data_IF_719710547963
#
_entry.id   IF_719710547963
#
_cell.length_a   1.000
_cell.length_b   1.000
_cell.length_c   1.000
_cell.angle_alpha   90.00
_cell.angle_beta   90.00
_cell.angle_gamma   90.00
#
_symmetry.space_group_name_H-M   'P 1'
#
loop_
_entity.id
_entity.type
_entity.pdbx_description
1 polymer ?
#
# COMPACT_ATOMS: atom_id res chain seq x y z
N UNK A 1 -9.27 12.71 -3.08
CA UNK A 1 -7.84 13.16 -2.38
C UNK A 1 -7.77 12.07 -1.99
N UNK A 2 -6.18 11.55 -2.68
CA UNK A 2 -5.21 10.61 -2.94
C UNK A 2 -4.80 9.81 -1.46
N UNK A 3 -5.08 8.69 -1.40
CA UNK A 3 -4.58 7.86 -0.38
C UNK A 3 -3.55 7.82 -0.20
N UNK A 4 -3.08 7.83 1.19
CA UNK A 4 -1.41 7.67 1.26
C UNK A 4 -1.56 6.68 0.90
N UNK A 5 -0.40 6.39 0.39
CA UNK A 5 -0.23 4.68 0.29
C UNK A 5 0.78 4.68 1.33
N UNK A 6 0.58 4.48 2.49
CA UNK A 6 0.97 3.38 3.55
C UNK A 6 2.30 2.76 2.81
N UNK A 7 3.35 3.04 3.48
CA UNK A 7 4.81 2.04 3.35
C UNK A 7 4.43 0.38 2.84
N UNK A 8 4.10 -0.11 1.67
CA UNK A 8 3.52 -1.02 2.21
C UNK A 8 4.15 -2.09 2.12
N UNK A 9 3.77 -2.54 3.33
CA UNK A 9 4.49 -3.87 4.10
C UNK A 9 4.62 -5.10 2.59
N UNK A 10 5.80 -5.53 2.46
CA UNK A 10 5.82 -6.68 1.57
C UNK A 10 4.52 -7.79 1.40
N UNK A 11 3.94 -8.08 2.68
CA UNK A 11 2.67 -8.97 2.80
C UNK A 11 1.41 -7.85 2.31
N UNK A 12 1.13 -6.70 2.21
CA UNK A 12 0.36 -5.91 1.57
C UNK A 12 0.77 -6.18 -0.05
N UNK A 13 1.31 -5.66 -0.82
CA UNK A 13 1.71 -6.03 -1.82
C UNK A 13 1.37 -7.26 -2.66
N UNK A 14 1.84 -8.19 -1.41
CA UNK A 14 1.65 -9.81 -2.37
C UNK A 14 0.18 -9.87 -2.08
N UNK A 15 -0.70 -9.64 -1.20
CA UNK A 15 -1.90 -9.90 -0.77
C UNK A 15 -2.39 -8.82 -2.12
N UNK A 16 -2.04 -7.94 -2.37
CA UNK A 16 -2.81 -6.98 -3.50
C UNK A 16 -2.58 -7.59 -4.76
N UNK A 17 -1.36 -8.51 -4.60
CA UNK A 17 -0.84 -8.86 -6.58
C UNK A 17 -2.17 -10.15 -6.42
N UNK A 18 -1.50 -10.69 -5.40
CA UNK A 18 -3.04 -12.11 -5.22
C UNK A 18 -4.26 -12.32 -5.60
N UNK A 19 -4.83 -11.52 -5.11
CA UNK A 19 -6.28 -10.81 -5.49
C UNK A 19 -6.11 -10.37 -6.88
N UNK A 20 -5.47 -9.35 -7.01
CA UNK A 20 -5.65 -9.01 -8.57
C UNK A 20 -5.79 -9.98 -10.12
N UNK A 21 -4.58 -10.95 -9.59
CA UNK A 21 -4.43 -12.24 -10.32
C UNK A 21 -5.75 -13.16 -10.06
N UNK A 22 -6.00 -13.36 -9.05
CA UNK A 22 -7.17 -14.14 -9.02
C UNK A 22 -8.22 -13.59 -9.83
N UNK A 23 -8.53 -12.37 -9.92
CA UNK A 23 -9.40 -12.01 -10.23
C UNK A 23 -9.20 -11.74 -12.36
N UNK A 24 -8.06 -11.34 -12.17
CA UNK A 24 -7.92 -11.52 -13.60
C UNK A 24 -7.78 -12.90 -14.44
N UNK A 25 -7.43 -14.28 -13.46
CA UNK A 25 -7.96 -15.60 -14.12
C UNK A 25 -9.45 -15.72 -13.83
N UNK A 26 -10.36 -15.52 -12.94
CA UNK A 26 -11.35 -15.06 -13.16
C UNK A 26 -12.35 -14.98 -14.31
N UNK A 27 -11.83 -13.65 -14.84
CA UNK A 27 -12.12 -13.36 -16.16
C UNK A 27 -11.50 -13.72 -17.29
N UNK A 28 -10.21 -14.49 -17.53
CA UNK A 28 -9.92 -15.31 -18.38
C UNK A 28 -11.20 -16.72 -18.74
N UNK A 29 -11.19 -16.88 -17.36
CA UNK A 29 -12.00 -18.50 -17.40
C UNK A 29 -13.72 -18.07 -17.71
N UNK A 30 -14.03 -17.06 -17.62
CA UNK A 30 -15.48 -16.84 -18.18
C UNK A 30 -16.19 -16.68 -16.99
N UNK A 31 -15.88 -16.28 -15.42
CA UNK A 31 -16.42 -16.58 -14.78
C UNK A 31 -16.72 -14.72 -14.44
N UNK A 32 -15.90 -14.24 -14.90
CA UNK A 32 -16.14 -12.44 -14.30
C UNK A 32 -16.22 -11.74 -15.60
N UNK A 33 -16.92 -10.47 -16.04
CA UNK A 33 -17.00 -9.51 -17.40
C UNK A 33 -15.89 -9.48 -17.70
N UNK A 34 -15.57 -8.99 -18.96
CA UNK A 34 -14.30 -8.80 -19.53
C UNK A 34 -13.60 -7.31 -18.67
N UNK A 35 -14.75 -6.56 -18.73
CA UNK A 35 -14.51 -5.03 -18.41
C UNK A 35 -13.61 -4.96 -17.06
N UNK A 36 -14.17 -6.24 -16.32
CA UNK A 36 -14.19 -5.88 -14.98
C UNK A 36 -12.29 -5.74 -14.89
N UNK A 37 -11.26 -6.32 -15.98
CA UNK A 37 -10.34 -6.29 -15.93
C UNK A 37 -9.18 -4.90 -16.55
N UNK A 38 -10.32 -3.78 -16.70
CA UNK A 38 -10.20 -2.63 -17.05
C UNK A 38 -11.08 -1.28 -15.74
N UNK A 39 -11.45 -2.17 -15.17
CA UNK A 39 -11.74 -0.86 -14.24
C UNK A 39 -10.36 -0.40 -13.11
N UNK A 40 -11.25 0.31 -12.88
CA UNK A 40 -10.47 1.44 -11.84
C UNK A 40 -10.16 0.83 -10.63
N UNK A 41 -11.38 0.08 -9.90
CA UNK A 41 -11.54 -0.41 -9.04
C UNK A 41 -10.54 -1.64 -8.89
N UNK A 42 -9.89 -2.60 -9.74
CA UNK A 42 -9.31 -3.31 -9.87
C UNK A 42 -7.57 -2.91 -9.92
N UNK A 43 -7.69 -1.48 -10.47
CA UNK A 43 -6.18 -0.56 -10.23
C UNK A 43 -5.59 -0.17 -8.84
N UNK A 44 -7.29 -0.37 -7.98
CA UNK A 44 -6.90 0.97 -7.02
C UNK A 44 -7.70 -0.65 -6.06
N UNK A 45 -7.32 -1.59 -5.32
CA UNK A 45 -7.39 -2.63 -4.45
C UNK A 45 -7.01 -2.32 -3.54
N UNK A 46 -7.98 -1.75 -2.67
CA UNK A 46 -7.39 -1.31 -1.15
C UNK A 46 -7.75 -2.28 0.05
N UNK A 47 -6.43 -2.76 0.77
CA UNK A 47 -7.03 -3.40 2.16
C UNK A 47 -6.66 -2.49 3.40
N UNK A 48 -7.69 -2.56 4.29
CA UNK A 48 -7.60 -2.67 5.38
C UNK A 48 -6.96 -2.91 6.78
N UNK A 49 -6.96 -2.40 7.69
CA UNK A 49 -6.95 -3.54 8.75
C UNK A 49 -8.22 -2.86 9.50
N UNK A 50 -8.76 -4.44 9.87
CA UNK A 50 -9.76 -4.42 10.58
C UNK A 50 -9.41 -3.81 11.82
N UNK A 51 -10.79 -3.40 12.76
CA UNK A 51 -10.41 -2.70 14.17
C UNK A 51 -10.92 -3.91 14.92
N UNK A 52 -11.69 -4.97 14.90
CA UNK A 52 -11.74 -6.05 15.33
C UNK A 52 -10.84 -6.86 15.06
N UNK A 53 -9.68 -7.61 15.28
CA UNK A 53 -8.95 -8.81 15.40
C UNK A 53 -9.90 -10.25 15.18
N UNK A 54 -10.86 -10.37 15.28
CA UNK A 54 -11.98 -11.33 14.91
C UNK A 54 -12.25 -11.31 13.52
N UNK A 55 -11.94 -10.39 12.59
CA UNK A 55 -12.18 -10.26 10.97
C UNK A 55 -10.98 -10.34 10.30
N UNK A 56 -9.93 -10.95 11.14
CA UNK A 56 -8.61 -11.13 10.36
C UNK A 56 -8.07 -9.84 10.43
N UNK A 57 -6.18 -10.04 10.12
CA UNK A 57 -5.66 -9.16 9.56
C UNK A 57 -5.74 -7.79 8.36
N UNK A 58 -6.12 -8.39 7.47
CA UNK A 58 -7.03 -7.50 6.45
C UNK A 58 -8.46 -7.30 6.44
N UNK A 59 -8.90 -6.80 5.52
CA UNK A 59 -10.18 -6.43 5.24
C UNK A 59 -10.14 -5.81 3.86
N UNK A 60 -10.92 -6.49 2.75
CA UNK A 60 -10.96 -5.65 0.91
C UNK A 60 -12.92 -5.49 0.52
N UNK A 61 -13.10 -4.17 0.60
CA UNK A 61 -14.15 -4.53 -0.16
C UNK A 61 -13.74 -4.56 -1.68
N UNK A 62 -13.60 -4.77 -2.70
CA UNK A 62 -12.74 -5.03 -3.66
C UNK A 62 -14.53 -5.57 -4.50
N UNK A 63 -14.85 -6.87 -3.54
CA UNK A 63 -16.08 -7.51 -4.72
C UNK A 63 -17.32 -6.87 -5.09
N UNK A 64 -17.68 -5.18 -3.52
CA UNK A 64 -18.66 -4.47 -3.61
C UNK A 64 -18.04 -3.79 -4.80
N UNK A 65 -17.22 -3.29 -5.22
CA UNK A 65 -16.53 -2.43 -6.03
C UNK A 65 -16.92 -3.18 -7.29
N UNK A 66 -16.57 -4.03 -7.31
CA UNK A 66 -16.61 -4.87 -8.47
C UNK A 66 -17.50 -5.23 -9.32
N UNK A 67 -18.79 -5.11 -8.28
CA UNK A 67 -20.38 -5.85 -8.25
C UNK A 67 -21.49 -5.10 -9.69
N UNK A 68 -20.93 -3.93 -9.84
CA UNK A 68 -21.66 -3.60 -10.73
C UNK A 68 -21.42 -3.74 -12.49
N UNK A 69 -19.39 -3.28 -12.40
CA UNK A 69 -19.13 -4.11 -13.46
C UNK A 69 -19.30 -5.37 -14.04
N UNK A 70 -19.26 -6.01 -13.14
CA UNK A 70 -18.85 -7.85 -13.60
C UNK A 70 -20.50 -8.22 -13.62
N UNK A 71 -21.44 -7.40 -13.27
CA UNK A 71 -22.76 -7.88 -13.34
C UNK A 71 -23.09 -8.89 -12.35
N UNK A 72 -22.94 -8.89 -11.10
CA UNK A 72 -22.76 -10.20 -10.01
C UNK A 72 -23.00 -9.34 -9.17
N UNK A 73 -23.84 -10.35 -8.30
CA UNK A 73 -23.58 -10.13 -6.96
C UNK A 73 -22.82 -9.85 -6.19
N UNK A 74 -21.94 -8.60 -5.00
CA UNK A 74 -21.03 -9.08 -4.45
C UNK A 74 -20.55 -10.18 -3.95
N UNK A 75 -21.25 -10.83 -3.07
CA UNK A 75 -20.73 -12.23 -2.33
C UNK A 75 -20.41 -12.98 -3.79
N UNK A 76 -21.18 -13.41 -4.81
CA UNK A 76 -20.81 -14.33 -5.61
C UNK A 76 -18.79 -13.72 -5.97
N UNK A 77 -19.18 -12.44 -6.11
CA UNK A 77 -17.54 -11.82 -6.54
C UNK A 77 -16.30 -12.60 -5.58
N UNK A 78 -16.77 -11.92 -4.15
CA UNK A 78 -16.31 -12.97 -2.97
C UNK A 78 -15.86 -13.88 -3.04
N UNK A 79 -17.09 -15.34 -3.25
CA UNK A 79 -16.59 -16.25 -3.08
C UNK A 79 -15.72 -16.85 -4.66
N UNK A 80 -15.80 -16.33 -5.48
CA UNK A 80 -14.73 -16.46 -6.75
C UNK A 80 -13.43 -16.20 -5.76
N UNK A 81 -13.17 -14.79 -5.60
CA UNK A 81 -11.97 -14.33 -5.07
C UNK A 81 -11.48 -15.53 -3.71
N UNK A 82 -12.53 -15.66 -2.83
CA UNK A 82 -12.17 -16.85 -1.76
C UNK A 82 -11.58 -17.68 -2.89
N UNK A 83 -12.15 -18.26 -3.59
CA UNK A 83 -11.71 -19.44 -4.02
C UNK A 83 -10.24 -19.51 -4.28
N UNK A 84 -10.11 -18.63 -5.44
CA UNK A 84 -8.72 -18.36 -6.15
C UNK A 84 -7.59 -17.93 -5.33
N UNK A 85 -8.02 -17.76 -3.70
CA UNK A 85 -7.09 -17.47 -2.66
C UNK A 85 -6.44 -18.79 -2.11
N UNK A 86 -7.61 -19.54 -2.53
CA UNK A 86 -7.32 -21.17 -1.59
C UNK A 86 -6.08 -21.57 -1.84
N UNK A 87 -5.18 -22.27 -1.02
CA UNK A 87 -3.79 -22.59 -1.71
C UNK A 87 -2.67 -21.36 -1.55
N UNK A 88 -2.97 -20.69 -1.25
CA UNK A 88 -1.82 -19.21 -1.32
C UNK A 88 -1.06 -19.60 0.60
N UNK A 89 0.03 -20.35 0.35
CA UNK A 89 0.69 -20.21 1.81
C UNK A 89 0.98 -19.35 2.67
N UNK A 90 0.89 -17.89 2.30
CA UNK A 90 0.90 -16.84 3.06
C UNK A 90 -0.32 -16.62 4.02
N UNK A 91 -1.56 -17.08 3.32
CA UNK A 91 -2.94 -16.94 4.09
C UNK A 91 -3.44 -18.48 4.69
N UNK A 92 -3.52 -18.05 5.82
CA UNK A 92 -4.22 -18.88 6.78
C UNK A 92 -5.89 -19.56 6.83
N UNK A 93 -6.54 -18.02 6.32
CA UNK A 93 -7.89 -18.14 6.17
C UNK A 93 -8.55 -16.65 5.70
N UNK A 94 -9.62 -16.98 4.94
CA UNK A 94 -10.69 -15.96 3.95
C UNK A 94 -12.03 -16.31 4.53
N UNK A 95 -12.60 -15.58 4.81
CA UNK A 95 -13.78 -15.46 5.23
C UNK A 95 -14.46 -14.36 4.66
N UNK A 96 -15.70 -14.83 4.30
CA UNK A 96 -17.39 -13.34 3.58
C UNK A 96 -17.84 -13.05 4.94
N UNK A 97 -17.62 -11.59 5.27
CA UNK A 97 -18.45 -11.20 5.75
C UNK A 97 -19.67 -10.15 5.13
N UNK A 98 -20.88 -9.93 5.85
CA UNK A 98 -21.80 -9.11 4.75
C UNK A 98 -22.07 -9.20 3.77
N UNK A 99 -22.19 -8.62 2.66
CA UNK A 99 -23.01 -8.23 1.47
C UNK A 99 -21.71 -8.30 0.53
N UNK A 100 -20.57 -8.71 1.22
CA UNK A 100 -19.36 -8.92 0.28
C UNK A 100 -18.12 -8.48 0.82
N UNK A 101 -17.58 -8.02 2.16
CA UNK A 101 -16.38 -7.61 2.04
C UNK A 101 -15.99 -9.21 2.43
N UNK A 102 -14.32 -9.30 2.07
CA UNK A 102 -13.38 -10.36 2.23
C UNK A 102 -12.39 -9.98 3.73
N UNK A 103 -12.12 -10.86 4.42
CA UNK A 103 -11.71 -10.71 5.41
C UNK A 103 -10.55 -11.98 5.31
N UNK A 104 -8.86 -11.34 5.65
CA UNK A 104 -8.32 -12.44 5.70
C UNK A 104 -7.22 -12.45 7.00
N UNK A 105 -6.84 -13.60 7.05
CA UNK A 105 -6.09 -14.13 7.94
C UNK A 105 -4.72 -14.44 7.56
N UNK A 106 -3.64 -13.71 7.93
CA UNK A 106 -1.79 -14.67 7.23
C UNK A 106 -2.25 -15.70 8.18
N UNK A 107 -1.21 -16.37 7.31
CA UNK A 107 -0.96 -17.36 7.93
C UNK A 107 0.69 -17.15 8.69
N UNK A 108 0.98 -17.76 10.27
CA UNK A 108 2.00 -17.27 11.02
C UNK A 108 3.28 -17.38 10.14
N UNK A 109 3.62 -17.95 9.22
CA UNK A 109 4.99 -18.12 8.94
C UNK A 109 4.96 -16.57 7.89
N UNK A 110 4.08 -15.85 7.70
CA UNK A 110 4.09 -14.91 6.57
C UNK A 110 4.86 -14.07 7.18
N UNK A 111 4.52 -13.36 8.57
CA UNK A 111 4.89 -12.91 9.41
C UNK A 111 6.81 -13.06 9.72
N UNK A 112 7.11 -14.06 9.66
CA UNK A 112 8.78 -14.55 9.48
C UNK A 112 8.81 -14.06 8.03
N UNK A 113 8.71 -13.65 6.87
CA UNK A 113 9.20 -13.54 5.55
C UNK A 113 9.41 -11.97 5.65
N UNK A 114 8.41 -11.06 6.46
CA UNK A 114 9.24 -9.55 6.80
C UNK A 114 10.51 -9.62 7.30
N UNK A 115 10.18 -10.24 8.30
CA UNK A 115 12.00 -10.39 8.76
C UNK A 115 13.29 -11.00 8.08
N UNK A 116 13.07 -11.94 7.41
CA UNK A 116 13.90 -12.10 6.41
C UNK A 116 14.11 -11.12 5.43
N UNK A 117 13.11 -10.44 4.69
CA UNK A 117 12.81 -9.23 4.33
C UNK A 117 13.46 -8.07 4.52
N UNK A 118 13.59 -7.43 5.55
CA UNK A 118 14.14 -6.68 6.05
C UNK A 118 15.88 -6.88 6.49
N UNK A 119 16.20 -7.84 6.68
CA UNK A 119 17.77 -8.14 6.75
C UNK A 119 18.39 -8.48 4.92
N UNK A 120 17.29 -9.36 4.38
CA UNK A 120 18.24 -9.44 2.76
C UNK A 120 18.17 -7.54 2.17
N UNK A 121 17.14 -6.90 2.27
CA UNK A 121 16.95 -5.43 1.64
C UNK A 121 18.06 -4.68 2.49
N UNK A 122 18.64 -4.77 3.83
CA UNK A 122 18.90 -3.50 4.83
C UNK A 122 18.61 -2.16 4.79
N UNK A 123 19.77 -1.61 4.65
CA UNK A 123 18.90 -0.32 4.77
C UNK A 123 18.68 0.35 3.35
N UNK A 124 17.82 -0.63 2.46
CA UNK A 124 17.37 -0.75 1.50
C UNK A 124 16.00 -0.45 1.46
N UNK A 125 15.27 -1.41 2.84
CA UNK A 125 14.10 -1.92 2.98
C UNK A 125 13.42 -0.15 3.46
N UNK A 126 12.05 -0.65 2.69
CA UNK A 126 11.19 0.77 2.68
C UNK A 126 11.59 2.34 1.88
N UNK A 127 12.34 1.77 0.96
CA UNK A 127 13.02 2.97 -0.45
C UNK A 127 11.72 2.31 -1.63
N UNK A 128 11.24 2.81 -1.75
CA UNK A 128 9.72 2.97 -3.35
C UNK A 128 10.39 3.45 -4.62
N UNK A 129 9.98 3.80 -5.00
CA UNK A 129 9.88 4.20 -6.49
C UNK A 129 9.11 5.29 -6.94
N UNK A 130 8.34 5.16 -6.51
CA UNK A 130 6.83 6.52 -6.38
C UNK A 130 7.13 8.30 -7.07
N UNK A 131 8.77 8.41 -6.62
CA UNK A 131 8.97 9.71 -6.86
C UNK A 131 9.96 9.48 -7.54
N UNK A 132 10.09 8.35 -8.49
CA UNK A 132 11.47 8.07 -9.17
C UNK A 132 11.31 9.38 -10.62
N UNK A 133 12.88 9.81 -11.03
CA UNK A 133 12.89 10.41 -11.89
C UNK A 133 12.74 12.04 -11.67
N UNK A 134 11.75 12.20 -10.50
CA UNK A 134 11.51 13.17 -9.84
C UNK A 134 12.64 14.22 -9.00
N UNK A 135 13.02 15.68 -9.60
CA UNK A 135 14.09 16.26 -8.48
C UNK A 135 13.60 17.27 -7.92
N UNK A 136 13.28 17.26 -6.58
CA UNK A 136 13.09 17.99 -5.96
C UNK A 136 14.20 18.78 -5.11
N UNK A 137 14.10 20.52 -5.09
CA UNK A 137 14.92 21.09 -4.61
C UNK A 137 13.71 21.52 -3.13
N UNK A 138 14.53 21.13 -1.71
CA UNK A 138 13.96 21.48 -0.26
C UNK A 138 14.67 22.64 0.17
N UNK A 139 14.38 23.36 0.31
CA UNK A 139 14.52 24.95 0.99
C UNK A 139 14.00 24.49 2.32
N UNK A 140 15.17 25.25 3.66
CA UNK A 140 14.41 24.99 4.93
C UNK A 140 16.18 25.35 5.78
N UNK A 141 15.47 26.01 7.11
CA UNK A 141 16.22 27.02 7.89
C UNK A 141 16.31 28.31 7.52
N UNK A 142 16.04 28.34 6.52
CA UNK A 142 16.47 29.91 5.43
C UNK A 142 16.08 30.98 6.71
N UNK A 143 16.86 31.94 7.12
CA UNK A 143 17.36 32.69 7.99
C UNK A 143 18.40 33.91 7.59
N UNK A 144 17.33 35.10 8.06
CA UNK A 144 18.14 36.40 7.99
C UNK A 144 19.45 36.39 8.79
N UNK A 145 20.86 36.81 8.42
CA UNK A 145 21.86 36.86 9.31
C UNK A 145 22.10 38.10 10.26
N UNK A 146 20.49 38.36 10.94
CA UNK A 146 20.48 39.57 11.79
C UNK A 146 20.54 39.02 13.30
N UNK A 147 20.80 37.67 13.37
CA UNK A 147 21.54 36.94 14.86
C UNK A 147 21.98 35.45 14.73
N UNK A 148 21.92 35.07 16.15
CA UNK A 148 22.02 33.59 15.89
C UNK A 148 21.08 32.85 16.01
N UNK A 149 20.92 31.89 15.23
CA UNK A 149 20.02 30.34 15.03
C UNK A 149 19.08 30.34 16.55
N UNK A 150 18.10 29.87 16.53
CA UNK A 150 17.39 29.87 18.04
C UNK A 150 16.71 28.69 17.79
N UNK A 151 15.93 28.23 18.93
CA UNK A 151 15.67 26.99 18.90
C UNK A 151 13.57 26.59 17.65
N UNK A 152 13.56 27.48 17.32
CA UNK A 152 13.22 27.82 16.10
C UNK A 152 13.32 26.89 14.75
N UNK A 153 14.36 27.37 14.53
CA UNK A 153 15.12 27.03 13.18
C UNK A 153 15.46 25.49 13.58
N UNK A 154 16.32 25.18 14.74
CA UNK A 154 16.25 23.54 14.80
C UNK A 154 15.03 22.80 14.61
N UNK A 155 13.93 23.54 14.86
CA UNK A 155 12.58 22.42 14.49
C UNK A 155 12.58 22.25 13.02
N UNK A 156 12.46 23.55 12.15
CA UNK A 156 12.25 23.53 11.04
C UNK A 156 13.70 22.66 10.67
N UNK A 157 14.81 22.89 10.60
CA UNK A 157 16.37 21.89 10.40
C UNK A 157 15.56 20.09 10.46
N UNK A 158 14.72 20.08 11.82
CA UNK A 158 14.56 18.64 11.70
C UNK A 158 13.17 17.98 10.99
N UNK A 159 12.67 19.18 10.75
CA UNK A 159 11.13 18.57 10.16
C UNK A 159 11.89 18.66 8.66
N UNK A 160 12.48 19.84 7.87
CA UNK A 160 13.70 19.54 6.25
C UNK A 160 14.27 18.43 5.91
N UNK A 161 14.71 17.91 6.91
CA UNK A 161 15.78 17.04 7.14
C UNK A 161 15.02 15.13 7.43
N UNK A 162 13.90 14.88 7.88
CA UNK A 162 13.43 14.20 7.78
C UNK A 162 12.17 14.32 6.64
N UNK A 163 11.82 15.47 6.25
CA UNK A 163 11.09 15.55 4.84
C UNK A 163 11.57 15.08 3.78
N UNK A 164 13.13 15.53 3.39
CA UNK A 164 13.89 15.12 2.43
C UNK A 164 14.54 13.91 2.62
N UNK A 165 14.61 13.10 3.73
CA UNK A 165 14.88 11.42 3.59
C UNK A 165 13.75 10.71 3.23
N UNK A 166 12.53 11.30 3.62
CA UNK A 166 11.14 10.85 2.99
C UNK A 166 11.10 10.86 1.48
N UNK A 167 11.31 11.72 1.20
CA UNK A 167 11.41 11.72 -0.12
C UNK A 167 12.33 11.03 -0.93
N UNK A 168 13.31 11.22 -0.66
CA UNK A 168 14.33 10.37 -1.40
C UNK A 168 14.62 9.02 -0.93
N UNK A 169 13.31 7.72 -0.10
CA UNK A 169 13.06 7.31 0.24
C UNK A 169 12.20 6.56 -0.89
N UNK A 170 11.00 7.73 -1.11
CA UNK A 170 10.58 7.83 -2.42
C UNK A 170 10.97 7.48 -3.58
N UNK A 171 12.51 7.62 -3.81
CA UNK A 171 12.82 7.47 -4.85
C UNK A 171 12.91 8.93 -5.45
N UNK A 172 12.77 10.11 -5.17
CA UNK A 172 13.49 11.56 -5.72
C UNK A 172 14.60 11.79 -5.73
N UNK A 173 15.19 12.35 -6.36
CA UNK A 173 16.50 12.74 -6.20
C UNK A 173 16.35 14.67 -5.14
N UNK A 174 16.94 14.39 -3.71
CA UNK A 174 16.13 15.58 -3.02
C UNK A 174 17.70 16.86 -3.25
N UNK A 175 17.51 17.91 -3.41
CA UNK A 175 18.71 18.82 -3.08
C UNK A 175 18.08 19.42 -2.09
N UNK A 176 18.96 19.84 -0.83
CA UNK A 176 18.77 20.22 0.10
C UNK A 176 19.32 22.00 0.09
N UNK A 177 18.36 23.00 0.24
CA UNK A 177 19.26 24.14 0.18
C UNK A 177 19.03 24.99 1.32
N UNK A 178 19.86 25.87 1.93
CA UNK A 178 19.87 26.87 2.68
C UNK A 178 20.51 28.07 2.28
N UNK A 179 19.27 29.24 2.50
CA UNK A 179 19.70 30.40 2.49
C UNK A 179 19.57 31.65 3.31
N UNK A 180 21.12 32.38 3.31
CA UNK A 180 21.01 33.30 4.02
C UNK A 180 21.15 34.54 3.63
N UNK A 181 19.70 35.49 3.29
CA UNK A 181 19.86 36.66 2.82
C UNK A 181 20.57 37.56 3.91
#
# INVERSE_FOLDING_TARGET
>A
MTGVQTCALPIYEALTAAISATINSAVKDGLLSPDVSQSTALATITLERPKNRDHGDYATSIALALAKVANKSPRDIAEIIKNGLSGNSAIEKVEIAGPGFINVTLAKSSQGAVVAKILADGEKFGQVSLLHGKKINLEFISANPTGPLHLGHTRWAAVGDALASVLAAGGATVTREFRSE
#
